data_IF_310283735256
#
_entry.id   IF_310283735256
#
_cell.length_a   1.000
_cell.length_b   1.000
_cell.length_c   1.000
_cell.angle_alpha   90.00
_cell.angle_beta   90.00
_cell.angle_gamma   90.00
#
_symmetry.space_group_name_H-M   'P 1'
#
loop_
_entity.id
_entity.type
_entity.pdbx_description
1 polymer ?
#
# COMPACT_ATOMS: atom_id res chain seq x y z
N UNK A 1 -12.92 -8.82 -10.25
CA UNK A 1 -13.14 -7.24 -10.38
C UNK A 1 -14.03 -6.88 -9.12
N UNK A 2 -13.00 -6.66 -8.42
CA UNK A 2 -13.16 -6.21 -6.52
C UNK A 2 -13.15 -4.35 -6.42
N UNK A 3 -14.29 -3.62 -6.64
CA UNK A 3 -13.94 -1.73 -6.79
C UNK A 3 -13.42 -1.62 -7.69
N UNK A 4 -14.44 -1.33 -8.84
CA UNK A 4 -14.31 -0.70 -9.97
C UNK A 4 -13.90 0.63 -9.97
N UNK A 5 -13.01 1.34 -8.37
CA UNK A 5 -12.62 2.47 -8.70
C UNK A 5 -11.40 2.69 -9.49
N UNK A 6 -11.63 3.94 -9.74
CA UNK A 6 -10.06 4.67 -10.50
C UNK A 6 -8.78 4.35 -9.23
N UNK A 7 -7.77 3.64 -9.92
CA UNK A 7 -6.33 3.68 -9.23
C UNK A 7 -5.64 4.10 -10.38
N UNK A 8 -4.60 4.96 -10.10
CA UNK A 8 -3.37 5.30 -10.58
C UNK A 8 -2.24 4.92 -9.88
N UNK A 9 -1.39 3.86 -10.24
CA UNK A 9 -0.16 3.86 -9.92
C UNK A 9 0.68 2.83 -10.96
N UNK A 10 2.16 3.93 -10.82
CA UNK A 10 3.63 3.72 -10.97
C UNK A 10 4.46 2.82 -10.37
N UNK A 11 4.93 1.87 -10.99
CA UNK A 11 6.74 1.22 -10.44
C UNK A 11 7.85 2.34 -10.00
N UNK A 12 7.22 3.54 -10.82
CA UNK A 12 8.78 4.04 -10.96
C UNK A 12 8.95 4.91 -9.02
N UNK A 13 9.96 4.71 -8.91
CA UNK A 13 10.38 5.59 -7.59
C UNK A 13 10.16 6.91 -7.48
N UNK A 14 9.19 7.36 -7.06
CA UNK A 14 9.40 9.16 -6.85
C UNK A 14 7.85 9.55 -7.77
N UNK A 15 7.14 8.16 -8.35
CA UNK A 15 5.90 8.17 -8.84
C UNK A 15 5.05 8.63 -8.07
N UNK A 16 4.27 9.65 -7.94
CA UNK A 16 2.36 9.30 -7.52
C UNK A 16 1.91 8.48 -7.46
N UNK A 17 0.79 7.85 -6.59
CA UNK A 17 -0.05 6.76 -6.91
C UNK A 17 -1.75 7.94 -5.90
N UNK A 18 -2.31 6.98 -6.44
CA UNK A 18 -4.28 7.21 -6.24
C UNK A 18 -4.89 6.05 -6.46
N UNK A 19 -5.45 5.41 -5.38
CA UNK A 19 -6.19 4.12 -5.13
C UNK A 19 -7.50 4.57 -4.55
N UNK A 20 -8.91 3.67 -4.93
CA UNK A 20 -10.19 4.25 -4.71
C UNK A 20 -10.57 5.23 -4.92
N UNK A 21 -10.42 5.78 -5.84
CA UNK A 21 -10.83 7.43 -6.47
C UNK A 21 -10.35 8.54 -5.72
N UNK A 22 -9.09 8.71 -5.53
CA UNK A 22 -8.05 9.55 -4.68
C UNK A 22 -8.38 9.62 -3.23
N UNK A 23 -9.23 8.47 -2.52
CA UNK A 23 -9.64 8.26 -1.47
C UNK A 23 -8.27 8.56 -0.76
N UNK A 24 -7.23 7.50 -1.25
CA UNK A 24 -5.70 7.20 -0.87
C UNK A 24 -4.91 8.00 -1.88
N UNK A 25 -4.38 8.92 -1.68
CA UNK A 25 -3.10 9.31 -2.35
C UNK A 25 -1.71 9.34 -1.81
N UNK A 26 -0.56 9.14 -2.54
CA UNK A 26 0.62 8.99 -2.04
C UNK A 26 1.76 9.26 -2.78
N UNK A 27 3.09 8.46 -2.55
CA UNK A 27 4.09 8.84 -3.51
C UNK A 27 4.52 7.45 -3.39
N UNK A 28 5.30 6.93 -4.70
CA UNK A 28 6.49 5.96 -4.24
C UNK A 28 7.61 5.88 -4.13
N UNK A 29 8.13 5.53 -2.77
CA UNK A 29 9.49 5.79 -2.56
C UNK A 29 10.26 5.38 -2.96
N UNK A 30 10.30 3.65 -3.05
CA UNK A 30 10.97 2.80 -3.20
C UNK A 30 10.15 1.32 -4.22
N UNK A 31 10.16 1.01 -5.07
CA UNK A 31 9.51 -0.58 -5.63
C UNK A 31 10.62 -1.58 -6.34
N UNK A 32 11.00 -2.24 -5.35
CA UNK A 32 11.61 -3.72 -6.00
C UNK A 32 10.65 -4.63 -6.36
N UNK A 33 10.48 -4.97 -7.89
CA UNK A 33 9.42 -6.14 -8.67
C UNK A 33 9.48 -7.36 -7.45
N UNK A 34 8.70 -8.25 -6.98
CA UNK A 34 8.70 -9.05 -6.24
C UNK A 34 9.62 -8.77 -4.99
N UNK A 35 9.84 -7.94 -4.42
CA UNK A 35 10.53 -8.12 -2.98
C UNK A 35 9.91 -7.06 -2.18
N UNK A 36 9.73 -5.59 -2.56
CA UNK A 36 9.75 -4.87 -1.58
C UNK A 36 9.38 -3.19 -2.25
N UNK A 37 8.08 -3.14 -1.42
CA UNK A 37 7.58 -1.63 -1.88
C UNK A 37 7.36 -0.64 -0.51
N UNK A 38 7.88 0.51 -1.32
CA UNK A 38 7.83 1.99 0.30
C UNK A 38 7.19 3.09 -0.83
N UNK A 39 6.30 3.23 0.40
CA UNK A 39 5.17 4.19 -0.14
C UNK A 39 5.16 5.02 0.61
N UNK A 40 4.78 6.57 0.47
CA UNK A 40 4.45 7.51 1.57
C UNK A 40 2.76 8.24 0.69
N UNK A 41 2.04 7.78 2.19
CA UNK A 41 0.82 8.00 2.34
C UNK A 41 0.20 9.50 2.50
N UNK A 42 -0.28 10.04 2.02
CA UNK A 42 -0.98 11.72 2.26
C UNK A 42 -2.10 11.19 2.96
N UNK A 43 -1.82 11.76 5.00
CA UNK A 43 -3.47 11.67 5.54
C UNK A 43 -3.14 13.04 5.97
N UNK A 44 -3.76 13.41 5.61
CA UNK A 44 -4.61 15.18 6.23
C UNK A 44 -3.38 16.12 5.71
N UNK A 45 -3.28 16.93 7.15
CA UNK A 45 -1.87 17.89 7.43
C UNK A 45 -1.19 17.14 8.54
N UNK A 46 -0.31 15.65 8.66
CA UNK A 46 0.29 15.38 9.43
C UNK A 46 2.14 16.06 9.04
N UNK A 47 2.56 16.39 9.87
CA UNK A 47 3.74 16.94 10.16
C UNK A 47 4.77 16.13 9.63
N UNK A 48 4.76 14.35 10.04
CA UNK A 48 5.59 13.65 9.72
C UNK A 48 4.85 12.53 9.15
N UNK A 49 5.49 12.12 7.47
CA UNK A 49 5.13 11.74 6.92
C UNK A 49 4.53 10.12 7.19
N UNK A 50 3.75 9.50 6.52
CA UNK A 50 3.10 8.44 6.65
C UNK A 50 3.59 7.21 5.64
N UNK A 51 4.42 6.50 6.33
CA UNK A 51 5.26 5.72 5.43
C UNK A 51 4.61 4.13 5.46
N UNK A 52 4.44 3.48 4.23
CA UNK A 52 4.01 1.80 4.39
C UNK A 52 5.75 1.17 3.71
N UNK A 53 5.72 0.59 4.58
CA UNK A 53 6.98 -0.56 3.70
C UNK A 53 6.03 -2.30 3.59
N UNK A 54 6.07 -2.87 2.25
CA UNK A 54 5.67 -4.13 2.02
C UNK A 54 7.03 -4.77 1.77
N UNK A 55 7.14 -5.54 2.07
CA UNK A 55 7.96 -6.67 2.28
C UNK A 55 7.24 -8.20 1.36
N UNK A 56 7.96 -9.01 0.53
CA UNK A 56 7.68 -10.21 0.49
C UNK A 56 8.80 -11.13 0.07
N UNK A 57 8.48 -12.01 1.22
CA UNK A 57 9.72 -12.64 1.33
C UNK A 57 9.03 -14.33 0.74
N UNK A 58 9.63 -15.15 0.11
CA UNK A 58 9.41 -16.11 -0.81
C UNK A 58 9.23 -17.15 1.07
N UNK A 59 8.23 -17.69 0.36
CA UNK A 59 7.66 -19.49 1.44
C UNK A 59 7.40 -20.28 0.90
N UNK A 60 7.51 -21.67 1.81
CA UNK A 60 7.37 -22.96 1.49
C UNK A 60 5.95 -23.40 0.74
N UNK A 61 4.56 -22.25 1.44
CA UNK A 61 4.02 -22.44 0.97
C UNK A 61 3.36 -21.23 0.18
N UNK A 62 3.99 -20.32 -0.52
CA UNK A 62 3.48 -19.46 -0.81
C UNK A 62 4.51 -18.00 -1.34
N UNK A 63 4.01 -17.29 -0.98
CA UNK A 63 4.43 -15.72 -0.80
C UNK A 63 4.05 -15.36 0.97
N UNK A 64 4.89 -14.61 1.91
CA UNK A 64 4.75 -14.22 2.91
C UNK A 64 4.83 -13.21 2.80
N UNK A 65 4.18 -12.03 3.30
CA UNK A 65 4.35 -10.47 2.95
C UNK A 65 4.05 -10.00 4.87
N UNK A 66 5.31 -9.44 4.40
CA UNK A 66 5.57 -8.37 5.74
C UNK A 66 5.00 -6.81 5.60
N UNK A 67 3.86 -6.16 6.53
CA UNK A 67 3.37 -4.75 5.63
C UNK A 67 3.90 -4.50 7.38
N UNK A 68 4.72 -3.04 7.36
CA UNK A 68 5.13 -2.14 8.15
C UNK A 68 4.02 -0.82 7.72
N UNK A 69 3.29 0.00 8.61
CA UNK A 69 2.80 1.35 8.74
C UNK A 69 3.19 2.10 9.20
N UNK A 70 4.18 2.99 9.62
CA UNK A 70 4.30 4.42 10.47
C UNK A 70 3.63 5.21 10.37
N UNK A 71 3.44 6.16 11.33
CA UNK A 71 3.00 7.74 11.42
C UNK A 71 1.15 7.53 11.14
N UNK A 72 0.71 6.96 11.37
CA UNK A 72 -0.75 6.60 10.99
C UNK A 72 -1.39 7.40 12.16
N UNK A 73 -2.34 8.75 11.88
CA UNK A 73 -3.16 9.09 12.92
C UNK A 73 -3.48 7.90 13.67
N UNK A 74 -4.14 8.74 14.90
CA UNK A 74 -4.91 8.08 15.77
C UNK A 74 -6.48 7.56 15.58
N UNK A 75 -7.10 8.81 14.86
CA UNK A 75 -8.59 8.46 14.17
C UNK A 75 -8.46 7.59 13.12
N UNK A 76 -7.27 7.40 11.97
CA UNK A 76 -7.00 6.89 10.80
C UNK A 76 -7.10 5.07 10.97
N UNK A 77 -6.18 5.02 12.62
CA UNK A 77 -5.00 3.27 12.71
C UNK A 77 -6.26 2.07 12.76
N UNK A 78 -7.47 2.57 13.48
CA UNK A 78 -8.37 1.49 13.31
C UNK A 78 -9.36 0.91 11.63
N UNK A 79 -9.02 2.18 10.61
CA UNK A 79 -9.83 2.27 9.24
C UNK A 79 -8.65 1.54 8.53
N UNK A 80 -7.25 2.27 8.77
CA UNK A 80 -6.65 1.74 7.91
C UNK A 80 -6.02 0.83 7.98
N UNK A 81 -6.14 0.05 9.42
CA UNK A 81 -5.58 -1.37 9.78
C UNK A 81 -6.61 -2.54 9.08
N UNK A 82 -8.14 -2.32 9.42
CA UNK A 82 -9.07 -3.17 8.91
C UNK A 82 -8.76 -3.01 7.16
N UNK A 83 -8.78 -1.54 6.98
CA UNK A 83 -8.61 -1.68 5.00
C UNK A 83 -7.62 -2.41 4.59
N UNK A 84 -6.21 -2.76 6.06
CA UNK A 84 -5.01 -3.88 5.42
C UNK A 84 -5.54 -4.71 4.87
N UNK A 85 -6.25 -5.30 6.07
CA UNK A 85 -6.69 -7.04 6.49
C UNK A 85 -7.63 -7.27 5.15
N UNK A 86 -8.55 -6.39 5.01
CA UNK A 86 -9.96 -6.81 3.81
C UNK A 86 -9.59 -6.38 2.67
N UNK A 87 -8.80 -4.83 2.42
CA UNK A 87 -9.20 -5.03 0.91
C UNK A 87 -7.29 -5.05 0.23
N UNK A 88 -6.36 -4.33 0.85
CA UNK A 88 -5.54 -4.07 0.60
C UNK A 88 -4.22 -5.68 -0.12
N UNK A 89 -4.29 -6.78 0.88
CA UNK A 89 -3.90 -7.81 0.76
C UNK A 89 -4.83 -8.26 -0.35
N UNK A 90 -5.88 -8.20 -0.36
CA UNK A 90 -6.55 -8.95 -1.55
C UNK A 90 -6.18 -8.21 -3.27
N UNK A 91 -5.98 -7.09 -3.42
CA UNK A 91 -5.37 -6.27 -4.17
C UNK A 91 -4.17 -6.57 -4.50
N UNK A 92 -3.56 -7.12 -3.47
CA UNK A 92 -1.80 -7.28 -3.69
C UNK A 92 -1.43 -8.74 -4.09
N UNK A 93 -2.43 -9.96 -3.54
CA UNK A 93 -2.56 -10.92 -4.29
C UNK A 93 -3.07 -11.10 -5.75
N UNK A 94 -4.10 -10.34 -5.72
CA UNK A 94 -4.59 -9.98 -7.80
C UNK A 94 -3.53 -10.06 -8.27
N UNK A 95 -2.88 -8.62 -8.05
CA UNK A 95 -1.45 -7.99 -9.04
C UNK A 95 -0.22 -8.84 -8.79
N UNK A 96 -0.01 -10.08 -7.98
CA UNK A 96 0.97 -10.98 -8.14
C UNK A 96 0.11 -12.19 -8.21
N UNK A 97 -1.17 -12.56 -9.03
CA UNK A 97 -1.28 -13.67 -9.07
C UNK A 97 -1.32 -13.61 -10.96
N UNK A 98 -0.67 -12.97 -11.54
CA UNK A 98 -0.60 -12.36 -13.06
C UNK A 98 1.34 -12.46 -12.95
#
# INVERSE_FOLDING_TARGET
LWSGEAAEMSTEPGSEFSLWNDSISGRNIEFEPGKKIVQEWYFGEQEEPSIVTIKLHPHKAGTSVELRHTNIPDEDYENITSGWEENYFGALEAFYAH
#
